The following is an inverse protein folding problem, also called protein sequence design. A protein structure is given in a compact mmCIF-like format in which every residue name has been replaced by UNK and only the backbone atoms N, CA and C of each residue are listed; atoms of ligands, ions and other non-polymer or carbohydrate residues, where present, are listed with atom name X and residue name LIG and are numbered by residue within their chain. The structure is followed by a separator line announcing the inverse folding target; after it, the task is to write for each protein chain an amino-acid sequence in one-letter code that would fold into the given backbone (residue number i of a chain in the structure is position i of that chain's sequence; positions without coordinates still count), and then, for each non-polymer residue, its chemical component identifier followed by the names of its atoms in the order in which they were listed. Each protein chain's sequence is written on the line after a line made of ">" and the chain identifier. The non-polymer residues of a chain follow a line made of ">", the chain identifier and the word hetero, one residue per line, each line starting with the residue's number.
data_IF_168605461527
#
_entry.id   IF_168605461527
#
_cell.length_a   1.000
_cell.length_b   1.000
_cell.length_c   1.000
_cell.angle_alpha   90.00
_cell.angle_beta   90.00
_cell.angle_gamma   90.00
#
_symmetry.space_group_name_H-M   'P 1'
#
loop_
_entity.id
_entity.type
_entity.pdbx_description
1 polymer ?
#
# COMPACT_ATOMS: atom_id res chain seq x y z
N UNK A 1 -38.40 -23.40 -49.49
CA UNK A 1 -37.53 -21.84 -49.02
C UNK A 1 -36.85 -22.34 -48.34
N UNK A 2 -35.52 -22.91 -48.49
CA UNK A 2 -34.83 -23.23 -47.60
C UNK A 2 -33.31 -22.02 -47.12
N UNK A 3 -33.47 -21.61 -46.06
CA UNK A 3 -32.39 -20.62 -45.37
C UNK A 3 -31.24 -21.54 -45.03
N UNK A 4 -29.39 -20.87 -45.96
CA UNK A 4 -28.35 -21.56 -45.69
C UNK A 4 -28.23 -20.65 -44.38
N UNK A 5 -27.64 -21.74 -43.49
CA UNK A 5 -26.93 -21.40 -42.74
C UNK A 5 -25.29 -21.66 -43.01
N UNK A 6 -24.61 -20.66 -43.55
CA UNK A 6 -22.96 -20.89 -44.22
C UNK A 6 -22.37 -20.36 -42.73
N UNK A 7 -21.80 -21.47 -42.04
CA UNK A 7 -20.93 -21.20 -41.04
C UNK A 7 -19.11 -21.25 -42.01
N UNK A 8 -18.39 -20.08 -41.75
CA UNK A 8 -16.89 -19.69 -41.89
C UNK A 8 -16.34 -19.87 -40.92
N UNK A 9 -15.18 -20.79 -40.96
CA UNK A 9 -14.28 -20.99 -39.71
C UNK A 9 -13.09 -20.40 -39.76
N UNK A 10 -12.77 -19.05 -39.57
CA UNK A 10 -11.32 -18.65 -39.42
C UNK A 10 -11.23 -17.76 -38.10
N UNK A 11 -10.95 -18.27 -36.87
CA UNK A 11 -10.35 -17.84 -35.74
C UNK A 11 -8.96 -18.45 -35.27
N UNK A 12 -8.05 -17.50 -36.08
CA UNK A 12 -6.57 -17.92 -35.52
C UNK A 12 -6.22 -17.77 -34.35
N UNK A 13 -5.68 -19.35 -33.58
CA UNK A 13 -5.49 -18.85 -32.16
C UNK A 13 -4.79 -17.67 -31.54
N UNK A 14 -4.87 -16.48 -31.47
CA UNK A 14 -3.48 -16.03 -31.17
C UNK A 14 -3.03 -16.38 -29.49
N UNK A 15 -2.01 -17.10 -29.99
CA UNK A 15 -0.85 -17.15 -28.45
C UNK A 15 -0.52 -16.38 -27.87
N UNK A 16 -1.23 -16.04 -26.62
CA UNK A 16 -0.95 -14.95 -25.61
C UNK A 16 -0.03 -15.35 -25.10
N UNK A 17 1.72 -15.15 -24.74
CA UNK A 17 2.71 -15.26 -24.54
C UNK A 17 2.72 -14.72 -22.96
N UNK A 18 2.10 -15.64 -21.89
CA UNK A 18 1.91 -15.34 -20.57
C UNK A 18 3.48 -14.85 -19.98
N UNK A 19 4.28 -13.84 -20.28
CA UNK A 19 5.72 -14.02 -19.27
C UNK A 19 5.42 -13.86 -17.61
N UNK A 20 5.50 -15.08 -17.15
CA UNK A 20 5.48 -15.09 -15.64
C UNK A 20 6.53 -14.67 -15.21
N UNK A 21 6.61 -13.26 -14.92
CA UNK A 21 7.91 -12.85 -14.11
C UNK A 21 7.77 -13.25 -12.54
N UNK A 22 8.58 -14.00 -12.41
CA UNK A 22 9.36 -14.44 -11.02
C UNK A 22 9.55 -13.60 -9.87
N UNK A 23 8.83 -13.29 -9.15
CA UNK A 23 9.46 -12.52 -7.86
C UNK A 23 9.79 -13.20 -6.82
N UNK A 24 11.26 -12.58 -6.38
CA UNK A 24 12.12 -13.69 -5.37
C UNK A 24 11.53 -13.68 -4.51
N UNK A 25 12.18 -15.08 -3.74
CA UNK A 25 11.25 -15.57 -2.96
C UNK A 25 11.65 -15.02 -1.55
N UNK A 26 11.28 -14.86 -0.61
CA UNK A 26 10.78 -14.40 0.49
C UNK A 26 12.14 -15.19 1.47
N UNK A 27 13.54 -15.08 2.33
CA UNK A 27 13.94 -16.03 2.56
C UNK A 27 14.28 -15.29 4.05
N UNK A 28 13.74 -15.59 4.67
CA UNK A 28 13.69 -15.24 6.15
C UNK A 28 14.99 -15.74 6.38
N UNK A 29 16.28 -15.71 6.66
CA UNK A 29 17.56 -15.99 7.45
C UNK A 29 17.36 -15.88 8.40
N UNK A 30 17.65 -16.54 9.58
CA UNK A 30 17.41 -17.03 11.03
C UNK A 30 18.48 -16.01 11.95
N UNK A 31 18.06 -14.76 12.25
CA UNK A 31 19.05 -14.52 12.89
C UNK A 31 19.06 -14.91 14.16
N UNK A 32 19.64 -16.07 14.60
CA UNK A 32 20.13 -16.13 15.61
C UNK A 32 20.35 -14.78 16.80
N UNK A 33 19.68 -14.19 18.10
CA UNK A 33 19.92 -13.68 18.85
C UNK A 33 21.60 -13.68 19.47
N UNK A 34 22.47 -12.73 18.98
CA UNK A 34 23.64 -12.52 20.03
C UNK A 34 23.36 -11.10 20.53
N UNK A 35 23.17 -11.55 22.08
CA UNK A 35 23.46 -10.79 23.41
C UNK A 35 24.49 -10.38 23.11
N UNK A 36 24.94 -8.84 23.10
CA UNK A 36 26.20 -8.33 23.24
C UNK A 36 25.20 -7.01 24.23
N UNK A 37 25.84 -6.99 25.66
CA UNK A 37 25.27 -6.41 26.69
C UNK A 37 24.95 -4.77 26.41
N UNK A 38 24.39 -4.26 26.98
CA UNK A 38 23.95 -2.64 27.42
C UNK A 38 25.57 -2.20 28.23
N UNK A 39 25.91 -1.70 27.61
CA UNK A 39 27.20 -1.32 28.22
C UNK A 39 26.64 0.33 28.99
N UNK A 40 26.22 0.33 30.37
CA UNK A 40 25.86 1.38 31.16
C UNK A 40 27.51 1.61 31.88
N UNK A 41 27.61 2.94 30.86
CA UNK A 41 28.77 3.23 31.80
C UNK A 41 28.26 4.34 32.93
N UNK A 42 28.23 4.04 34.03
CA UNK A 42 28.36 4.60 34.92
C UNK A 42 29.28 5.36 34.93
N UNK A 43 29.22 7.32 35.26
CA UNK A 43 30.02 8.40 35.11
C UNK A 43 29.79 9.14 35.87
N UNK A 44 30.98 8.94 37.20
CA UNK A 44 31.33 9.63 38.64
C UNK A 44 30.74 11.07 38.46
N UNK A 45 30.32 11.69 39.04
CA UNK A 45 30.12 13.14 39.44
C UNK A 45 31.42 13.72 39.66
N UNK A 46 31.33 15.18 38.86
CA UNK A 46 32.22 16.39 38.80
C UNK A 46 31.75 17.06 37.58
N UNK A 47 31.27 18.52 38.31
CA UNK A 47 30.71 19.74 37.73
C UNK A 47 31.51 19.74 36.61
N UNK A 48 30.62 20.53 35.66
CA UNK A 48 30.53 21.43 34.70
C UNK A 48 29.09 22.08 34.10
N UNK A 49 28.81 23.08 33.73
CA UNK A 49 27.52 23.60 33.68
C UNK A 49 27.15 23.71 32.17
N UNK A 50 27.28 22.43 31.22
CA UNK A 50 26.36 23.26 29.65
C UNK A 50 24.97 23.02 30.18
N UNK A 51 24.08 24.14 29.95
CA UNK A 51 22.96 23.81 29.47
C UNK A 51 22.87 23.13 28.53
N UNK A 52 22.29 21.92 28.44
CA UNK A 52 21.49 21.58 27.65
C UNK A 52 19.89 21.54 27.19
N UNK A 53 20.00 22.60 26.20
CA UNK A 53 18.75 22.39 25.92
C UNK A 53 17.80 20.80 25.20
N UNK A 54 17.08 21.13 26.19
CA UNK A 54 15.63 20.14 26.42
C UNK A 54 15.40 20.54 24.67
N UNK A 55 15.92 19.73 23.52
CA UNK A 55 15.56 19.21 22.49
C UNK A 55 14.38 18.36 22.37
N UNK A 56 13.26 18.77 22.11
CA UNK A 56 11.92 18.81 22.52
C UNK A 56 12.20 17.47 21.18
N UNK A 57 11.41 15.96 21.62
CA UNK A 57 11.98 15.10 20.43
C UNK A 57 10.64 15.22 19.07
N UNK A 58 9.89 15.79 19.78
CA UNK A 58 8.87 16.58 18.76
C UNK A 58 8.82 17.59 17.98
N UNK A 59 10.21 18.54 17.61
CA UNK A 59 10.73 19.17 17.36
C UNK A 59 11.40 18.46 15.79
N UNK A 60 11.95 17.83 15.81
CA UNK A 60 12.54 16.94 14.95
C UNK A 60 11.61 16.17 13.88
N UNK A 61 10.30 15.58 14.96
CA UNK A 61 9.56 14.58 13.52
C UNK A 61 7.91 15.37 14.11
N UNK A 62 7.47 16.37 13.41
CA UNK A 62 6.29 16.92 13.51
C UNK A 62 5.22 15.66 12.89
N UNK A 63 4.00 16.01 13.78
CA UNK A 63 2.76 15.12 13.91
C UNK A 63 2.26 15.48 12.32
N UNK A 64 2.24 16.84 11.97
CA UNK A 64 1.21 17.19 10.89
C UNK A 64 2.52 16.77 9.69
N UNK A 65 1.33 16.64 9.23
CA UNK A 65 2.12 15.26 8.02
C UNK A 65 2.24 16.33 7.21
N UNK A 66 1.32 17.68 6.65
CA UNK A 66 1.82 18.66 5.84
C UNK A 66 3.68 19.07 5.92
N UNK A 67 4.25 19.03 7.46
CA UNK A 67 5.34 19.39 7.96
C UNK A 67 6.38 18.32 7.73
N UNK A 68 6.20 16.91 7.42
CA UNK A 68 7.42 15.98 7.15
C UNK A 68 8.23 16.46 6.26
N UNK A 69 9.16 15.93 6.61
CA UNK A 69 10.64 16.68 5.68
C UNK A 69 10.26 15.86 4.27
N UNK A 70 10.92 16.11 3.54
CA UNK A 70 11.10 15.71 1.75
C UNK A 70 12.27 16.05 1.01
N UNK A 71 13.22 15.10 1.11
CA UNK A 71 12.55 13.58 1.10
C UNK A 71 12.79 12.92 2.49
N UNK A 72 11.89 11.88 2.82
CA UNK A 72 12.17 11.55 4.22
C UNK A 72 13.26 10.11 4.47
N UNK A 73 13.56 10.36 5.32
CA UNK A 73 14.67 9.54 5.67
C UNK A 73 14.60 8.33 6.27
N UNK A 74 15.53 7.54 6.49
CA UNK A 74 15.20 6.21 6.89
C UNK A 74 14.58 5.58 8.22
N UNK A 75 15.11 6.94 9.12
CA UNK A 75 14.62 6.47 10.60
C UNK A 75 13.72 7.56 10.97
N UNK A 76 13.47 8.30 9.96
CA UNK A 76 12.33 9.31 9.86
C UNK A 76 10.94 8.39 9.32
N UNK A 77 11.11 7.77 8.40
CA UNK A 77 10.09 6.58 8.25
C UNK A 77 9.30 5.76 8.81
N UNK A 78 10.55 4.88 9.73
CA UNK A 78 10.61 4.14 10.85
C UNK A 78 9.87 4.73 11.81
N UNK A 79 9.92 6.22 12.54
CA UNK A 79 9.63 6.42 13.75
C UNK A 79 8.00 6.96 12.91
N UNK A 80 7.52 7.27 12.48
CA UNK A 80 6.07 7.85 11.70
C UNK A 80 5.27 6.78 11.55
N UNK A 81 6.18 5.05 11.08
CA UNK A 81 5.25 4.22 10.95
C UNK A 81 5.18 2.92 12.20
N UNK A 82 6.17 3.32 13.39
CA UNK A 82 5.35 2.92 14.84
C UNK A 82 4.51 3.84 15.14
N UNK A 83 4.47 5.17 15.06
CA UNK A 83 3.91 5.73 15.98
C UNK A 83 2.11 6.35 15.15
N UNK A 84 2.30 6.07 14.27
CA UNK A 84 1.12 6.08 13.07
C UNK A 84 0.32 7.35 13.04
N UNK A 85 0.97 8.40 11.88
CA UNK A 85 0.23 9.28 11.78
C UNK A 85 -1.14 9.84 12.21
N UNK A 86 -1.94 10.39 13.45
CA UNK A 86 -2.85 11.21 13.55
C UNK A 86 -3.23 11.94 12.43
N UNK A 87 -4.64 11.71 12.64
CA UNK A 87 -5.15 13.38 11.95
C UNK A 87 -4.64 14.78 12.61
N UNK A 88 -3.99 15.74 11.85
CA UNK A 88 -4.18 17.04 13.34
C UNK A 88 -5.55 17.74 12.91
N UNK A 89 -6.03 17.92 13.80
CA UNK A 89 -7.19 18.89 13.88
C UNK A 89 -8.65 18.39 14.00
N UNK A 90 -9.60 18.72 13.87
CA UNK A 90 -10.89 18.75 13.64
C UNK A 90 -11.85 18.70 12.50
N UNK A 91 -12.45 17.35 12.45
CA UNK A 91 -12.93 17.00 11.00
C UNK A 91 -13.95 18.17 10.88
N UNK A 92 -14.74 18.39 11.81
CA UNK A 92 -15.76 19.49 11.87
C UNK A 92 -15.47 20.88 11.44
N UNK A 93 -14.52 21.36 12.10
CA UNK A 93 -14.18 22.61 12.01
C UNK A 93 -13.35 23.00 10.35
N UNK A 94 -12.82 21.21 10.10
CA UNK A 94 -11.90 21.84 8.33
C UNK A 94 -12.83 22.10 7.32
N UNK A 95 -12.61 23.22 7.31
CA UNK A 95 -13.31 24.48 6.42
C UNK A 95 -12.32 25.37 5.22
N UNK A 96 -12.59 24.60 4.17
CA UNK A 96 -11.91 25.61 2.91
C UNK A 96 -12.65 26.75 2.50
N UNK A 97 -11.89 27.74 2.42
CA UNK A 97 -12.61 29.34 1.70
C UNK A 97 -12.33 29.12 0.79
N UNK A 98 -13.51 29.29 -0.66
CA UNK A 98 -13.05 29.70 -1.80
C UNK A 98 -14.19 30.60 -2.24
N UNK A 99 -13.49 31.78 -3.31
CA UNK A 99 -14.04 32.89 -4.00
C UNK A 99 -14.34 32.08 -5.45
N UNK A 100 -15.95 32.72 -5.44
CA UNK A 100 -16.45 32.51 -6.69
C UNK A 100 -17.26 33.76 -6.72
N UNK A 101 -17.11 34.26 -8.10
CA UNK A 101 -17.45 35.47 -8.70
C UNK A 101 -18.02 36.50 -7.84
N UNK A 102 -16.69 37.11 -6.90
CA UNK A 102 -16.95 37.64 -5.48
C UNK A 102 -18.07 37.29 -4.98
N UNK A 103 -18.20 36.23 -3.98
CA UNK A 103 -19.07 35.51 -2.73
C UNK A 103 -17.72 34.78 -2.82
N UNK A 104 -18.02 34.53 -1.03
CA UNK A 104 -17.22 33.88 -0.20
C UNK A 104 -17.66 32.32 -0.36
N UNK A 105 -17.61 31.19 -0.35
CA UNK A 105 -17.99 30.03 0.31
C UNK A 105 -17.06 29.24 1.14
N UNK A 106 -17.88 27.91 1.82
CA UNK A 106 -16.86 27.68 2.43
C UNK A 106 -17.30 25.60 1.97
N UNK A 107 -16.40 25.22 2.16
CA UNK A 107 -16.23 23.47 2.03
C UNK A 107 -16.17 23.27 2.68
N UNK A 108 -16.90 21.79 3.08
CA UNK A 108 -16.02 20.68 4.17
C UNK A 108 -15.95 20.04 3.51
N UNK A 109 -14.98 18.41 4.14
CA UNK A 109 -14.63 17.55 4.16
C UNK A 109 -15.84 16.68 4.70
N UNK A 110 -16.66 15.92 4.15
CA UNK A 110 -17.76 14.79 4.19
C UNK A 110 -17.12 13.66 4.77
N UNK A 111 -17.22 12.83 6.28
CA UNK A 111 -16.87 12.06 6.91
C UNK A 111 -17.26 10.52 5.66
N UNK A 112 -17.75 10.92 5.10
CA UNK A 112 -17.81 9.68 4.06
C UNK A 112 -16.35 9.35 2.70
N UNK A 113 -16.02 10.70 2.75
CA UNK A 113 -14.72 10.09 1.75
C UNK A 113 -13.70 9.42 2.45
N UNK A 114 -13.62 9.44 4.25
CA UNK A 114 -12.76 8.65 4.87
C UNK A 114 -13.05 6.75 4.47
N UNK A 115 -14.03 6.61 4.02
CA UNK A 115 -14.61 5.37 3.85
C UNK A 115 -14.78 5.02 2.00
N UNK A 116 -14.33 3.12 1.85
CA UNK A 116 -14.54 3.17 0.66
C UNK A 116 -15.91 1.76 1.29
N UNK A 117 -16.31 1.67 -0.28
CA UNK A 117 -16.89 0.12 -0.35
C UNK A 117 -16.79 -0.72 -1.11
N UNK A 118 -15.93 -1.64 -0.97
CA UNK A 118 -16.14 -2.98 -1.39
C UNK A 118 -16.44 -3.74 -2.17
N UNK A 119 -16.16 -4.32 -3.68
CA UNK A 119 -17.42 -5.18 -4.28
C UNK A 119 -18.16 -5.85 -3.44
N UNK A 120 -18.19 -6.54 -2.34
CA UNK A 120 -18.80 -7.23 -1.37
C UNK A 120 -19.80 -6.35 -0.51
N UNK A 121 -19.80 -4.72 -0.82
CA UNK A 121 -20.64 -4.30 0.21
C UNK A 121 -20.03 -3.61 1.51
N UNK A 122 -19.38 -4.35 1.83
CA UNK A 122 -18.30 -4.02 2.77
C UNK A 122 -17.71 -2.24 3.04
N UNK A 123 -18.35 -1.28 4.12
CA UNK A 123 -17.21 -0.61 4.43
C UNK A 123 -16.75 -0.56 4.77
N UNK A 124 -15.50 -0.03 4.73
CA UNK A 124 -14.07 0.06 5.27
C UNK A 124 -13.19 1.35 4.83
N UNK A 125 -12.54 1.44 6.52
CA UNK A 125 -12.13 3.20 6.54
C UNK A 125 -10.49 2.92 6.00
N UNK A 126 -10.51 4.00 5.20
CA UNK A 126 -9.24 4.68 4.64
C UNK A 126 -8.02 5.06 5.78
N UNK A 127 -7.18 4.31 6.27
CA UNK A 127 -6.34 4.31 7.18
C UNK A 127 -5.46 5.21 6.77
N UNK A 128 -4.83 5.25 5.61
CA UNK A 128 -3.74 5.68 5.06
C UNK A 128 -4.24 7.29 4.63
N UNK A 129 -5.51 7.65 4.68
CA UNK A 129 -5.62 8.88 4.60
C UNK A 129 -5.70 9.78 5.72
N UNK A 130 -5.23 11.35 6.01
CA UNK A 130 -4.54 12.08 6.71
C UNK A 130 -5.18 13.04 6.67
N UNK A 131 -5.39 14.12 6.88
CA UNK A 131 -5.74 15.53 6.49
C UNK A 131 -5.08 16.54 7.61
N UNK A 132 -3.94 17.54 7.24
CA UNK A 132 -3.64 18.79 8.08
C UNK A 132 -4.46 20.12 8.11
N UNK A 133 -4.71 20.21 9.21
CA UNK A 133 -5.39 21.84 9.78
C UNK A 133 -4.74 22.64 9.18
N UNK A 134 -3.21 22.85 8.90
CA UNK A 134 -2.91 23.66 8.89
C UNK A 134 -2.95 23.94 7.59
N UNK A 135 -2.29 23.25 6.06
CA UNK A 135 -2.64 23.20 4.85
C UNK A 135 -3.87 23.31 4.27
N UNK A 136 -5.18 22.87 5.21
CA UNK A 136 -6.42 22.49 4.59
C UNK A 136 -5.98 21.57 2.96
N UNK A 137 -5.35 20.66 3.38
CA UNK A 137 -4.86 19.89 2.51
C UNK A 137 -5.85 18.01 2.84
N UNK A 138 -5.46 17.62 1.93
CA UNK A 138 -5.77 15.77 2.34
C UNK A 138 -4.46 14.61 1.74
N UNK A 139 -4.15 13.76 2.76
CA UNK A 139 -2.76 13.63 2.51
C UNK A 139 -2.81 12.27 2.22
N UNK A 140 -2.21 11.42 1.51
CA UNK A 140 -2.27 9.80 1.20
C UNK A 140 -0.41 9.33 2.39
N UNK A 141 -0.62 8.97 3.56
CA UNK A 141 0.87 8.59 4.57
C UNK A 141 1.56 7.95 3.83
N UNK A 142 0.88 6.94 3.26
CA UNK A 142 1.73 5.87 2.63
C UNK A 142 2.62 6.46 1.73
N UNK A 143 1.89 7.11 0.82
CA UNK A 143 2.09 7.51 -0.28
C UNK A 143 3.54 8.21 -0.49
N UNK A 144 3.38 9.24 0.73
CA UNK A 144 4.19 10.47 1.25
C UNK A 144 5.93 9.62 1.70
N UNK A 145 5.72 8.84 2.79
CA UNK A 145 6.67 7.93 3.04
C UNK A 145 7.50 7.02 2.35
N UNK A 146 6.79 6.91 1.07
CA UNK A 146 7.68 6.18 -0.13
C UNK A 146 7.65 6.77 -1.05
N UNK A 147 7.45 8.23 -1.49
CA UNK A 147 7.69 9.03 -2.38
C UNK A 147 9.22 9.39 -2.86
N UNK A 148 9.27 9.16 -4.67
CA UNK A 148 10.85 9.54 -4.72
C UNK A 148 10.19 11.10 -6.09
N UNK A 149 11.49 11.26 -6.01
CA UNK A 149 11.41 13.04 -6.43
C UNK A 149 10.77 12.95 -7.77
N UNK A 150 10.26 11.61 -8.61
CA UNK A 150 9.44 11.38 -9.91
C UNK A 150 8.22 11.71 -10.13
N UNK A 151 8.05 11.00 -8.24
CA UNK A 151 6.94 10.07 -8.22
C UNK A 151 5.42 10.79 -7.36
N UNK A 152 5.54 12.46 -7.94
CA UNK A 152 4.82 13.52 -7.11
C UNK A 152 3.45 13.28 -7.36
N UNK A 153 2.48 12.66 -6.66
CA UNK A 153 0.98 12.52 -6.91
C UNK A 153 0.43 13.63 -6.28
N UNK A 154 -0.70 14.20 -6.53
CA UNK A 154 -1.49 15.40 -5.75
C UNK A 154 -1.90 15.32 -4.10
N UNK A 155 -1.84 13.62 -3.61
CA UNK A 155 -2.02 13.13 -2.28
C UNK A 155 -0.63 13.51 -1.86
N UNK A 156 0.58 13.60 -2.04
CA UNK A 156 1.62 13.43 -1.42
C UNK A 156 1.94 15.12 -1.31
N UNK A 157 1.86 15.82 -1.97
CA UNK A 157 2.24 17.77 -1.96
C UNK A 157 0.47 17.93 -1.48
N UNK A 158 -0.61 17.25 -1.22
CA UNK A 158 -1.73 17.91 -0.71
C UNK A 158 -2.94 18.31 -1.62
N UNK A 159 -3.71 17.75 -1.06
CA UNK A 159 -5.32 17.89 -2.02
C UNK A 159 -5.87 18.41 -1.41
N UNK A 160 -6.53 19.16 -1.75
CA UNK A 160 -7.82 20.65 -1.51
C UNK A 160 -9.21 20.66 -2.21
N UNK A 161 -9.17 19.98 -3.69
CA UNK A 161 -10.41 20.05 -3.89
C UNK A 161 -11.49 19.29 -3.62
N UNK A 162 -11.97 19.51 -2.15
CA UNK A 162 -12.94 18.72 -1.49
C UNK A 162 -14.07 18.23 -2.43
N UNK A 163 -14.76 19.56 -3.04
CA UNK A 163 -16.06 18.92 -4.13
C UNK A 163 -15.87 18.07 -4.72
N UNK A 164 -14.50 17.54 -5.23
CA UNK A 164 -14.75 16.47 -6.26
C UNK A 164 -13.61 15.30 -5.76
N UNK A 165 -13.28 15.13 -4.74
CA UNK A 165 -12.34 14.43 -3.90
C UNK A 165 -12.65 13.02 -4.18
N UNK A 166 -14.52 12.42 -4.16
CA UNK A 166 -14.48 11.60 -4.74
C UNK A 166 -13.92 10.22 -5.84
N UNK A 167 -13.72 11.17 -6.57
CA UNK A 167 -12.92 10.57 -7.86
C UNK A 167 -11.56 10.06 -7.98
N UNK A 168 -11.13 11.38 -7.43
CA UNK A 168 -9.84 11.07 -6.99
C UNK A 168 -8.84 9.99 -6.31
N UNK A 169 -9.72 10.26 -5.20
CA UNK A 169 -9.96 8.69 -3.99
C UNK A 169 -9.80 7.35 -4.85
N UNK A 170 -10.65 7.33 -5.66
CA UNK A 170 -11.05 6.23 -6.79
C UNK A 170 -9.98 5.79 -7.36
N UNK A 171 -9.34 6.98 -7.79
CA UNK A 171 -7.98 6.80 -9.07
C UNK A 171 -7.04 6.58 -8.11
N UNK A 172 -6.79 6.82 -7.05
CA UNK A 172 -5.78 6.98 -6.17
C UNK A 172 -5.66 5.85 -5.48
N UNK A 173 -6.56 5.53 -4.93
CA UNK A 173 -6.75 3.52 -4.29
C UNK A 173 -6.47 2.30 -5.17
N UNK A 174 -6.63 2.84 -6.52
CA UNK A 174 -6.49 2.02 -7.78
C UNK A 174 -5.08 1.75 -8.16
N UNK A 175 -4.03 3.15 -7.87
CA UNK A 175 -2.99 3.50 -9.00
C UNK A 175 -2.25 2.65 -8.12
N UNK A 176 -0.97 2.17 -9.28
CA UNK A 176 -0.23 1.27 -8.85
C UNK A 176 0.95 1.83 -8.10
N UNK A 177 1.08 3.37 -8.14
CA UNK A 177 2.12 4.03 -6.75
C UNK A 177 1.65 3.68 -5.90
N UNK A 178 0.11 3.83 -5.43
CA UNK A 178 -0.67 3.71 -4.32
C UNK A 178 -0.20 2.12 -4.27
N UNK A 179 -0.92 1.36 -4.57
CA UNK A 179 -0.65 -0.12 -4.29
C UNK A 179 1.12 -0.70 -3.99
N UNK A 180 1.84 0.14 -4.73
CA UNK A 180 3.47 -0.50 -4.02
C UNK A 180 3.82 0.22 -2.82
N UNK A 181 3.28 1.30 -2.68
CA UNK A 181 3.47 1.93 -1.41
C UNK A 181 2.91 1.45 -0.23
N UNK A 182 1.71 0.69 -0.39
CA UNK A 182 0.84 0.14 0.73
C UNK A 182 1.61 -1.58 0.67
N UNK A 183 2.04 -2.25 -0.53
CA UNK A 183 2.79 -3.17 -0.06
C UNK A 183 4.37 -2.94 0.54
N UNK A 184 4.92 -2.14 0.52
CA UNK A 184 5.79 -1.45 1.23
C UNK A 184 5.74 -1.22 2.51
N UNK A 185 5.02 -0.58 2.75
CA UNK A 185 4.48 -0.26 4.54
C UNK A 185 4.42 -1.94 4.91
N UNK A 186 3.16 -2.99 4.09
CA UNK A 186 3.29 -4.03 4.91
C UNK A 186 4.38 -4.83 4.81
N UNK A 187 5.20 -4.99 4.47
CA UNK A 187 6.54 -5.39 4.08
C UNK A 187 7.26 -4.57 5.48
N UNK A 188 7.43 -3.24 5.46
CA UNK A 188 8.04 -2.93 6.44
C UNK A 188 7.45 -3.11 8.11
N UNK A 189 6.01 -3.18 7.99
CA UNK A 189 5.51 -2.77 9.24
C UNK A 189 5.93 -4.52 9.88
N UNK A 190 5.97 -5.32 9.13
CA UNK A 190 6.51 -6.92 9.49
C UNK A 190 7.77 -6.90 9.94
N UNK A 191 8.97 -6.27 9.54
CA UNK A 191 10.19 -6.29 9.89
C UNK A 191 10.62 -5.39 11.02
N UNK A 192 9.66 -4.21 11.08
CA UNK A 192 9.23 -3.62 12.71
C UNK A 192 8.81 -4.58 13.75
N UNK A 193 8.46 -5.38 13.71
CA UNK A 193 7.70 -6.33 14.96
C UNK A 193 6.62 -5.60 14.98
N UNK A 194 5.80 -5.11 14.28
CA UNK A 194 4.43 -4.23 14.38
C UNK A 194 3.45 -5.16 13.63
N UNK A 195 3.79 -6.42 13.36
CA UNK A 195 2.70 -7.55 12.50
C UNK A 195 3.61 -8.76 13.70
N UNK A 196 2.07 -9.54 14.44
CA UNK A 196 2.32 -10.79 15.07
C UNK A 196 3.24 -11.66 13.54
N UNK A 197 4.79 -11.75 14.31
CA UNK A 197 5.04 -12.82 12.83
C UNK A 197 4.96 -14.01 12.98
N UNK A 198 4.45 -14.41 14.05
CA UNK A 198 3.77 -16.26 13.93
C UNK A 198 2.48 -16.12 13.16
N UNK A 199 1.26 -15.35 13.06
CA UNK A 199 0.62 -14.94 12.30
C UNK A 199 1.24 -15.11 11.08
N UNK A 200 1.72 -13.83 10.95
CA UNK A 200 2.16 -13.95 9.16
C UNK A 200 2.57 -14.69 8.96
N UNK A 201 3.66 -15.98 8.89
CA UNK A 201 3.97 -17.09 8.84
C UNK A 201 3.17 -17.95 9.01
N UNK A 202 2.21 -18.26 9.56
CA UNK A 202 0.82 -18.98 9.15
C UNK A 202 0.14 -18.49 8.45
N UNK A 203 -0.24 -17.77 7.48
CA UNK A 203 -0.80 -17.20 6.32
C UNK A 203 0.33 -17.37 5.76
N UNK A 204 1.69 -17.54 5.49
CA UNK A 204 2.09 -17.32 4.27
C UNK A 204 2.23 -18.71 4.26
N UNK A 205 2.02 -19.78 5.09
CA UNK A 205 2.45 -21.40 5.22
C UNK A 205 0.91 -21.91 4.23
N UNK A 206 -0.31 -21.38 3.91
CA UNK A 206 -1.02 -21.15 4.29
C UNK A 206 -1.31 -21.30 2.22
N UNK A 207 -0.21 -20.03 2.08
CA UNK A 207 -0.30 -19.42 1.05
C UNK A 207 0.44 -20.33 -0.14
N UNK A 208 1.39 -20.62 0.58
CA UNK A 208 1.93 -21.67 -0.55
C UNK A 208 1.82 -23.26 -0.58
N UNK A 209 0.98 -23.25 0.24
CA UNK A 209 -0.02 -25.02 0.58
C UNK A 209 -1.05 -24.71 -0.73
N UNK A 210 -1.41 -23.33 -0.50
CA UNK A 210 -2.45 -23.70 -1.97
C UNK A 210 -1.78 -23.02 -3.34
N UNK A 211 -0.67 -22.47 -3.30
CA UNK A 211 0.18 -22.16 -4.53
C UNK A 211 0.69 -24.19 -5.02
N UNK A 212 0.86 -24.32 -4.22
CA UNK A 212 1.07 -25.75 -4.29
C UNK A 212 -0.10 -26.52 -4.75
N UNK A 213 -1.06 -26.76 -4.50
CA UNK A 213 -2.13 -27.15 -4.86
C UNK A 213 -3.10 -26.88 -6.01
N UNK A 214 -2.50 -25.64 -6.25
CA UNK A 214 -2.91 -25.10 -8.09
C UNK A 214 -1.91 -25.35 -8.64
N UNK A 215 -0.86 -25.78 -8.62
CA UNK A 215 0.23 -25.93 -9.24
C UNK A 215 -0.04 -27.29 -9.89
N UNK A 216 -0.30 -28.35 -8.89
CA UNK A 216 -0.94 -30.04 -9.14
C UNK A 216 -2.12 -29.84 -9.65
N UNK A 217 -3.26 -29.29 -9.66
CA UNK A 217 -4.50 -29.03 -11.07
C UNK A 217 -4.08 -28.81 -11.93
N UNK A 218 -3.18 -27.32 -12.20
CA UNK A 218 -2.80 -27.48 -13.38
C UNK A 218 -2.11 -28.43 -14.30
N UNK A 219 -1.79 -29.43 -13.83
CA UNK A 219 -0.67 -29.96 -14.10
C UNK A 219 -1.05 -31.33 -14.62
N UNK A 220 -2.54 -31.69 -13.45
CA UNK A 220 -3.77 -32.95 -13.88
C UNK A 220 -4.42 -32.23 -15.00
N UNK A 221 -4.55 -31.20 -14.93
CA UNK A 221 -5.40 -30.76 -16.48
C UNK A 221 -4.95 -30.83 -17.84
N UNK A 222 -3.05 -30.24 -17.68
CA UNK A 222 -2.34 -30.20 -18.71
C UNK A 222 -2.39 -31.56 -19.04
N UNK A 223 -1.80 -32.62 -18.10
CA UNK A 223 -1.94 -34.14 -18.37
C UNK A 223 -3.18 -34.66 -19.15
N UNK A 224 -4.44 -34.48 -18.62
CA UNK A 224 -5.39 -35.23 -19.28
C UNK A 224 -5.95 -35.07 -20.47
N UNK A 225 -5.41 -33.03 -20.77
CA UNK A 225 -5.57 -32.72 -21.71
C UNK A 225 -4.72 -33.23 -23.18
N UNK A 226 -3.03 -33.44 -22.73
CA UNK A 226 -2.21 -33.82 -23.47
C UNK A 226 -2.50 -35.30 -23.88
N UNK A 227 -3.07 -35.89 -23.05
CA UNK A 227 -3.69 -37.61 -23.11
C UNK A 227 -4.61 -37.63 -23.90
N UNK A 228 -5.80 -36.91 -23.71
CA UNK A 228 -6.36 -36.83 -25.11
C UNK A 228 -6.39 -36.37 -26.56
N UNK A 229 -5.15 -35.22 -26.47
CA UNK A 229 -4.46 -35.21 -27.99
C UNK A 229 -3.96 -36.13 -28.78
N UNK A 230 -3.20 -36.83 -27.63
CA UNK A 230 -2.33 -38.30 -28.24
C UNK A 230 -3.83 -39.52 -28.40
N UNK A 231 -4.49 -39.99 -27.79
CA UNK A 231 -5.40 -40.48 -28.01
C UNK A 231 -6.15 -39.96 -29.75
N UNK A 232 -6.17 -39.31 -29.03
CA UNK A 232 -7.24 -38.76 -31.10
C UNK A 232 -6.42 -38.93 -31.92
N UNK A 233 -4.76 -38.11 -31.82
CA UNK A 233 -4.25 -38.46 -32.78
C UNK A 233 -3.52 -39.70 -33.22
N UNK A 234 -3.47 -41.18 -32.62
CA UNK A 234 -3.81 -42.37 -32.82
C UNK A 234 -4.86 -42.95 -33.87
N UNK A 235 -5.93 -42.44 -32.92
CA UNK A 235 -7.22 -42.88 -33.66
C UNK A 235 -7.42 -42.56 -35.01
N UNK A 236 -6.62 -41.13 -35.62
CA UNK A 236 -7.34 -40.60 -36.81
C UNK A 236 -6.24 -40.80 -37.45
N UNK A 237 -5.06 -41.65 -37.02
CA UNK A 237 -4.55 -42.31 -38.33
C UNK A 237 -4.47 -43.90 -38.37
N UNK A 238 -5.67 -44.67 -38.14
CA UNK A 238 -6.26 -45.67 -38.34
C UNK A 238 -7.43 -45.47 -39.00
#
# INVERSE_FOLDING_TARGET
>A
MKIKSTLHPDTEAETVNVEVRYEDEFQVENITSKNDGCNIKLLDASDNSKIIENVNVSDNFPNDIALWPHPISGAARDHYLLNRPSNVGNIKNFKVEYTDRNKIYYRNISESNFYCFKANGKKEFREWLKFSETTKCIYCFVCKLFSTSNNQTKFITGYNDWKNLTRPLKEHESSHFHIEAMFALKKRSVILGSIDTQLAKQLHGQQNYWREVLKRIVATVKFKVCLFCLVWALLSRT
#
